data_IF_734310426932
#
_entry.id   IF_734310426932
#
_cell.length_a   1.000
_cell.length_b   1.000
_cell.length_c   1.000
_cell.angle_alpha   90.00
_cell.angle_beta   90.00
_cell.angle_gamma   90.00
#
_symmetry.space_group_name_H-M   'P 1'
#
loop_
_entity.id
_entity.type
_entity.pdbx_description
1 polymer ?
#
# COMPACT_ATOMS: atom_id res chain seq x y z
N UNK A 1 -19.68 -9.97 -13.48
CA UNK A 1 -18.77 -9.70 -13.45
C UNK A 1 -17.74 -9.23 -12.53
N UNK A 2 -16.64 -9.93 -12.60
CA UNK A 2 -15.67 -10.30 -11.42
C UNK A 2 -14.50 -8.70 -10.79
N UNK A 3 -14.55 -9.22 -9.57
CA UNK A 3 -13.80 -8.37 -8.99
C UNK A 3 -12.77 -8.70 -8.31
N UNK A 4 -11.66 -8.13 -8.59
CA UNK A 4 -10.67 -8.77 -7.11
C UNK A 4 -9.96 -7.97 -6.67
N UNK A 5 -9.71 -8.01 -5.64
CA UNK A 5 -9.42 -7.36 -4.50
C UNK A 5 -8.05 -7.95 -3.78
N UNK A 6 -6.72 -6.97 -3.81
CA UNK A 6 -5.30 -7.64 -3.40
C UNK A 6 -5.22 -6.28 -2.28
N UNK A 7 -4.51 -6.91 -1.13
CA UNK A 7 -4.44 -5.91 -0.21
C UNK A 7 -2.51 -5.94 -0.03
N UNK A 8 -1.95 -5.33 -0.48
CA UNK A 8 -0.49 -5.41 -0.34
C UNK A 8 0.23 -4.52 0.72
N UNK A 9 1.13 -5.11 1.49
CA UNK A 9 1.55 -4.55 2.73
C UNK A 9 3.49 -4.36 2.36
N UNK A 10 3.66 -2.77 2.45
CA UNK A 10 5.37 -2.60 2.04
C UNK A 10 5.81 -1.50 3.08
N UNK A 11 6.96 -2.36 3.83
CA UNK A 11 7.76 -1.75 5.04
C UNK A 11 8.73 -0.20 4.08
N UNK A 12 8.78 0.94 4.82
CA UNK A 12 9.28 1.40 4.68
C UNK A 12 9.82 2.59 5.60
N UNK A 13 11.07 2.87 5.44
CA UNK A 13 12.09 3.34 6.76
C UNK A 13 11.99 4.73 6.64
N UNK A 14 11.12 5.77 6.21
CA UNK A 14 10.92 6.73 6.11
C UNK A 14 9.37 7.03 5.75
N UNK A 15 8.62 7.95 6.28
CA UNK A 15 7.97 8.73 5.98
C UNK A 15 7.95 9.36 4.10
N UNK A 16 8.78 9.75 4.15
CA UNK A 16 8.76 10.54 2.91
C UNK A 16 8.83 9.51 1.96
N UNK A 17 9.53 8.07 2.20
CA UNK A 17 9.38 6.62 1.19
C UNK A 17 8.02 6.26 1.22
N UNK A 18 7.31 6.27 1.93
CA UNK A 18 5.62 5.76 1.56
C UNK A 18 5.28 6.44 1.19
N UNK A 19 5.71 8.07 1.34
CA UNK A 19 4.44 9.28 0.46
C UNK A 19 4.79 9.03 -1.31
N UNK A 20 6.56 8.72 -1.36
CA UNK A 20 6.91 8.57 -2.80
C UNK A 20 6.08 7.36 -3.69
N UNK A 21 6.12 5.97 -2.61
CA UNK A 21 5.61 5.00 -3.01
C UNK A 21 4.13 4.83 -3.36
N UNK A 22 3.38 5.89 -2.32
CA UNK A 22 1.71 6.09 -2.75
C UNK A 22 1.82 7.00 -4.18
N UNK A 23 2.52 7.87 -4.27
CA UNK A 23 2.33 8.32 -5.73
C UNK A 23 2.53 7.61 -7.05
N UNK A 24 3.79 6.75 -6.98
CA UNK A 24 4.04 6.02 -7.97
C UNK A 24 2.49 4.59 -8.27
N UNK A 25 2.12 4.31 -7.00
CA UNK A 25 1.35 3.51 -7.12
C UNK A 25 -0.06 4.12 -7.68
N UNK A 26 -0.45 5.71 -7.73
CA UNK A 26 -1.09 6.17 -8.01
C UNK A 26 -1.27 5.97 -9.62
N UNK A 27 0.22 6.47 -10.02
CA UNK A 27 0.67 6.48 -11.33
C UNK A 27 0.57 5.43 -11.96
N UNK A 28 1.03 3.84 -11.83
CA UNK A 28 0.78 3.12 -12.01
C UNK A 28 -0.66 2.64 -12.34
N UNK A 29 -1.26 2.68 -11.10
CA UNK A 29 -3.36 2.41 -11.73
C UNK A 29 -3.20 3.05 -12.59
N UNK A 30 -3.30 4.22 -13.09
CA UNK A 30 -3.38 5.02 -14.12
C UNK A 30 -3.21 3.96 -15.42
N UNK A 31 -1.90 3.39 -14.98
CA UNK A 31 -1.11 3.32 -16.47
C UNK A 31 -1.75 2.02 -16.90
N UNK A 32 -1.97 1.13 -15.83
CA UNK A 32 -2.46 -0.63 -15.67
C UNK A 32 -3.97 -0.42 -15.83
N UNK A 33 -4.83 0.31 -15.16
CA UNK A 33 -6.30 0.50 -15.17
C UNK A 33 -6.73 -0.46 -14.07
N UNK A 34 -6.16 -0.24 -12.90
CA UNK A 34 -6.87 -0.97 -11.48
C UNK A 34 -7.38 0.43 -10.79
N UNK A 35 -8.05 0.41 -9.62
CA UNK A 35 -8.68 1.06 -8.92
C UNK A 35 -7.74 1.14 -7.33
N UNK A 36 -7.27 2.37 -7.22
CA UNK A 36 -7.11 1.70 -5.83
C UNK A 36 -8.20 2.94 -4.17
N UNK A 37 -8.36 1.26 -3.48
CA UNK A 37 -9.76 1.72 -2.49
C UNK A 37 -9.00 2.15 -1.39
N UNK A 38 -7.99 2.02 -1.14
CA UNK A 38 -7.52 2.15 -0.03
C UNK A 38 -5.60 2.26 0.05
N UNK A 39 -5.93 3.45 0.40
CA UNK A 39 -4.03 3.26 0.78
C UNK A 39 -3.92 4.12 1.40
N UNK A 40 -2.79 4.01 2.32
CA UNK A 40 -2.44 4.86 3.73
C UNK A 40 -1.31 4.26 4.21
N UNK A 41 -0.39 4.69 5.33
CA UNK A 41 0.46 4.18 5.76
C UNK A 41 0.66 4.57 7.39
N UNK A 42 1.22 3.89 8.39
CA UNK A 42 1.29 4.15 9.63
C UNK A 42 2.49 4.11 10.11
N UNK A 43 2.67 4.24 11.39
CA UNK A 43 4.56 4.49 11.84
C UNK A 43 3.83 2.83 12.92
N UNK A 44 5.00 2.05 12.87
CA UNK A 44 5.08 0.84 13.42
C UNK A 44 6.34 0.77 14.35
N UNK A 45 6.43 0.41 15.36
CA UNK A 45 7.54 0.57 16.04
C UNK A 45 7.74 -1.07 16.93
N UNK A 46 8.80 -1.61 16.85
CA UNK A 46 8.65 -2.73 17.81
C UNK A 46 9.79 -2.75 18.95
N UNK A 47 8.91 -3.13 19.95
CA UNK A 47 10.10 -2.76 21.45
C UNK A 47 10.22 -4.44 22.12
N UNK A 48 10.96 -4.44 22.50
CA UNK A 48 12.22 -5.04 23.45
C UNK A 48 12.28 -4.76 24.82
N UNK A 49 12.42 -5.93 26.01
CA UNK A 49 12.64 -5.08 27.45
C UNK A 49 12.12 -3.76 27.36
N UNK A 50 11.39 -2.94 26.37
CA UNK A 50 11.25 -1.23 27.04
C UNK A 50 12.01 -0.16 26.02
N UNK A 51 12.93 -1.36 24.82
CA UNK A 51 13.75 -0.28 24.23
C UNK A 51 13.06 -0.54 22.87
N UNK A 52 13.20 0.79 21.62
CA UNK A 52 12.91 0.56 20.49
C UNK A 52 13.93 -0.21 19.61
N UNK A 53 13.71 -1.36 19.30
CA UNK A 53 14.73 -2.03 18.11
C UNK A 53 14.32 -2.08 17.02
N UNK A 54 13.39 -1.58 16.54
CA UNK A 54 12.60 -1.47 15.32
C UNK A 54 12.08 -0.54 14.85
N UNK A 55 11.63 0.09 14.09
CA UNK A 55 10.89 1.32 13.84
C UNK A 55 10.60 1.80 11.94
N UNK A 56 9.65 1.78 11.80
CA UNK A 56 9.72 2.13 10.25
C UNK A 56 8.20 2.64 10.47
N UNK A 57 7.84 2.55 9.02
CA UNK A 57 6.31 2.90 8.49
C UNK A 57 5.36 1.42 7.73
N UNK A 58 4.60 1.05 7.84
CA UNK A 58 3.65 0.50 7.45
C UNK A 58 3.00 0.41 5.94
N UNK A 59 3.34 0.64 5.13
CA UNK A 59 2.15 1.03 3.89
C UNK A 59 1.22 0.15 3.45
N UNK A 60 0.34 0.54 3.68
CA UNK A 60 -0.96 -0.65 2.90
C UNK A 60 -1.45 -0.24 1.54
N UNK A 61 -1.78 -1.11 1.02
CA UNK A 61 -2.65 -0.28 -0.69
C UNK A 61 -3.68 -1.85 -0.81
N UNK A 62 -5.10 -0.98 -1.13
CA UNK A 62 -5.66 -1.94 -1.25
C UNK A 62 -6.23 -1.27 -2.85
N UNK A 63 -5.90 -2.57 -3.64
CA UNK A 63 -6.17 -2.27 -5.46
C UNK A 63 -7.36 -3.27 -5.99
N UNK A 64 -7.95 -2.61 -6.37
CA UNK A 64 -9.64 -3.30 -6.94
C UNK A 64 -9.13 -3.63 -8.61
N UNK A 65 -9.43 -4.49 -9.08
CA UNK A 65 -9.01 -5.04 -10.78
C UNK A 65 -10.21 -5.26 -11.16
N UNK A 66 -10.84 -4.61 -11.79
CA UNK A 66 -12.53 -4.60 -12.24
C UNK A 66 -12.51 -5.60 -13.61
N UNK A 67 -13.08 -6.58 -14.06
CA UNK A 67 -12.83 -7.16 -15.38
C UNK A 67 -14.43 -7.16 -15.88
N UNK A 68 -14.48 -6.24 -17.08
CA UNK A 68 -15.47 -5.52 -17.64
C UNK A 68 -15.67 -6.49 -19.13
N UNK A 69 -14.12 -7.32 -19.63
CA UNK A 69 -14.65 -8.36 -20.20
C UNK A 69 -15.33 -9.73 -19.99
N UNK A 70 -15.88 -9.50 -19.06
CA UNK A 70 -16.65 -10.79 -18.34
C UNK A 70 -17.54 -10.96 -18.81
N UNK A 71 -18.32 -9.97 -19.70
CA UNK A 71 -19.31 -9.80 -20.40
C UNK A 71 -20.05 -10.58 -21.60
#
# INVERSE_FOLDING_TARGET
MLMIETTEKYRCDTESEAKERMEEFRKTASEKGYLIKKMGYEYKEKKAKGEVIDEGYLLSITKVFGTFWDF
#
